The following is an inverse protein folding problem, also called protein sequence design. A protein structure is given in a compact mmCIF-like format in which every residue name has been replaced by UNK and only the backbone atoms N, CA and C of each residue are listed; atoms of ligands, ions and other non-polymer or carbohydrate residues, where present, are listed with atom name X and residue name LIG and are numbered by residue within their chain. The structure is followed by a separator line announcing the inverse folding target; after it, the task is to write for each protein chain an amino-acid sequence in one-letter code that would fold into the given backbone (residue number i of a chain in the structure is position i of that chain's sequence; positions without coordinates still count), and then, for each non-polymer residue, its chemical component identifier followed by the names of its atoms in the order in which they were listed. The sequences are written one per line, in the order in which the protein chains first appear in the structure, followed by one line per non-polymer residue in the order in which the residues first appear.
data_IF_435903936660
#
_entry.id   IF_435903936660
#
_cell.length_a   1.000
_cell.length_b   1.000
_cell.length_c   1.000
_cell.angle_alpha   90.00
_cell.angle_beta   90.00
_cell.angle_gamma   90.00
#
_symmetry.space_group_name_H-M   'P 1'
#
loop_
_entity.id
_entity.type
_entity.pdbx_description
1 polymer ?
#
# COMPACT_ATOMS: atom_id res chain seq x y z
N UNK A 1 5.90 4.83 33.75
CA UNK A 1 6.60 4.02 32.96
C UNK A 1 6.55 3.51 31.19
N UNK A 2 5.46 3.51 31.08
CA UNK A 2 4.93 3.96 29.41
C UNK A 2 4.87 5.10 28.82
N UNK A 3 4.75 6.02 29.36
CA UNK A 3 5.09 7.71 28.68
C UNK A 3 5.96 7.56 27.89
N UNK A 4 6.94 6.96 27.83
CA UNK A 4 8.00 7.19 26.52
C UNK A 4 7.47 6.45 25.42
N UNK A 5 7.33 5.51 25.74
CA UNK A 5 6.99 4.52 24.46
C UNK A 5 5.53 5.07 24.19
N UNK A 6 4.47 5.04 24.84
CA UNK A 6 3.34 6.19 24.44
C UNK A 6 3.65 7.38 23.09
N UNK A 7 4.60 8.03 23.76
CA UNK A 7 5.21 9.07 22.92
C UNK A 7 6.07 9.06 21.90
N UNK A 8 6.69 8.25 21.94
CA UNK A 8 7.65 7.25 20.63
C UNK A 8 6.88 6.75 19.52
N UNK A 9 5.42 6.16 20.43
CA UNK A 9 4.93 5.81 18.68
C UNK A 9 3.75 6.63 18.31
N UNK A 10 3.74 7.56 18.98
CA UNK A 10 2.44 8.90 18.67
C UNK A 10 3.78 9.54 17.71
N UNK A 11 4.87 9.74 17.77
CA UNK A 11 5.77 10.51 17.17
C UNK A 11 6.22 9.52 15.80
N UNK A 12 6.26 8.41 15.69
CA UNK A 12 6.18 7.40 14.57
C UNK A 12 5.27 7.37 13.90
N UNK A 13 3.71 7.23 14.05
CA UNK A 13 2.42 7.55 13.22
C UNK A 13 2.83 8.95 11.84
N UNK A 14 3.48 9.99 12.38
CA UNK A 14 3.58 11.52 11.82
C UNK A 14 4.74 11.31 10.76
N UNK A 15 5.62 10.26 11.46
CA UNK A 15 7.36 10.13 10.66
C UNK A 15 6.98 8.80 9.73
N UNK A 16 5.84 8.25 9.98
CA UNK A 16 6.02 6.85 9.03
C UNK A 16 4.96 7.77 7.72
N UNK A 17 3.48 8.06 7.74
CA UNK A 17 2.76 9.24 7.35
C UNK A 17 3.48 9.96 6.22
N UNK A 18 4.37 10.71 6.73
CA UNK A 18 5.62 12.01 6.02
C UNK A 18 6.61 10.72 4.89
N UNK A 19 6.90 9.47 5.49
CA UNK A 19 7.78 9.12 4.50
C UNK A 19 6.85 8.46 3.06
N UNK A 20 5.43 7.79 3.51
CA UNK A 20 4.07 7.92 2.88
C UNK A 20 4.43 8.29 1.93
N UNK A 21 4.18 9.86 2.32
CA UNK A 21 4.13 11.22 1.21
C UNK A 21 4.92 11.09 -0.20
N UNK A 22 6.47 11.13 0.86
CA UNK A 22 7.87 11.24 0.29
C UNK A 22 7.92 10.19 -0.68
N UNK A 23 7.54 8.82 -0.28
CA UNK A 23 7.34 7.78 -1.51
C UNK A 23 6.29 8.03 -2.82
N UNK A 24 4.94 8.39 -2.78
CA UNK A 24 3.81 9.21 -3.35
C UNK A 24 4.78 10.00 -4.13
N UNK A 25 5.40 10.93 -4.28
CA UNK A 25 5.85 12.46 -4.24
C UNK A 25 6.87 11.87 -5.60
N UNK A 26 8.09 10.84 -4.89
CA UNK A 26 8.88 9.83 -5.94
C UNK A 26 8.50 9.28 -6.78
N UNK A 27 7.49 8.38 -6.53
CA UNK A 27 6.42 7.36 -7.00
C UNK A 27 6.10 8.69 -8.54
N UNK A 28 5.50 9.37 -8.14
CA UNK A 28 4.77 10.72 -9.49
C UNK A 28 6.13 10.98 -10.20
N UNK A 29 7.12 11.23 -9.54
CA UNK A 29 8.14 11.93 -10.23
C UNK A 29 8.39 11.32 -11.42
N UNK A 30 8.84 9.84 -10.95
CA UNK A 30 9.33 8.89 -12.01
C UNK A 30 8.28 8.66 -12.81
N UNK A 31 7.01 8.52 -12.43
CA UNK A 31 6.03 8.29 -13.63
C UNK A 31 5.76 9.25 -14.84
N UNK A 32 5.80 10.68 -14.12
CA UNK A 32 6.08 11.62 -14.74
C UNK A 32 7.49 11.66 -16.26
N UNK A 33 8.22 11.62 -15.56
CA UNK A 33 9.66 11.36 -16.43
C UNK A 33 9.34 10.56 -16.92
N UNK A 34 9.45 8.94 -16.79
CA UNK A 34 9.44 7.82 -17.74
C UNK A 34 8.04 8.07 -18.66
N UNK A 35 6.70 8.82 -18.48
CA UNK A 35 5.43 8.86 -19.57
C UNK A 35 6.59 10.40 -20.79
N UNK A 36 6.56 10.98 -20.17
CA UNK A 36 7.10 12.39 -20.92
C UNK A 36 8.02 11.46 -22.15
N UNK A 37 9.33 11.26 -21.60
CA UNK A 37 10.51 9.88 -22.32
C UNK A 37 9.65 9.23 -23.22
N UNK A 38 8.96 8.41 -22.53
CA UNK A 38 8.22 7.58 -23.45
C UNK A 38 7.31 8.26 -24.94
N UNK A 39 6.59 9.11 -24.70
CA UNK A 39 5.69 9.80 -26.15
C UNK A 39 7.18 10.50 -26.47
N UNK A 40 7.95 10.83 -26.22
CA UNK A 40 9.16 11.57 -26.72
C UNK A 40 10.12 10.81 -27.85
N UNK A 41 10.26 9.55 -27.01
CA UNK A 41 11.28 8.73 -27.85
C UNK A 41 10.82 7.80 -28.92
N UNK A 42 12.06 7.93 -29.97
CA UNK A 42 11.11 7.30 -31.65
C UNK A 42 12.61 6.00 -31.60
N UNK A 43 11.63 5.24 -31.40
CA UNK A 43 12.36 4.08 -32.46
C UNK A 43 11.48 2.88 -32.81
N UNK A 44 11.72 2.13 -33.96
CA UNK A 44 11.51 1.45 -35.14
C UNK A 44 10.26 1.68 -35.70
N UNK A 45 10.57 3.16 -35.71
CA UNK A 45 9.87 4.13 -36.85
C UNK A 45 8.56 4.70 -35.91
N UNK A 46 8.74 4.79 -34.73
CA UNK A 46 7.43 5.19 -33.47
C UNK A 46 7.67 5.36 -32.11
N UNK A 47 6.82 6.50 -31.79
CA UNK A 47 7.05 6.79 -30.13
C UNK A 47 7.11 5.63 -29.42
N UNK A 48 7.83 5.62 -28.43
CA UNK A 48 7.97 4.15 -27.54
C UNK A 48 6.75 3.73 -26.92
N UNK A 49 5.96 4.63 -26.56
CA UNK A 49 4.25 4.64 -25.71
C UNK A 49 3.50 3.98 -26.73
N UNK A 50 3.67 3.63 -27.53
CA UNK A 50 3.14 2.44 -28.35
C UNK A 50 2.98 1.68 -28.67
N UNK A 51 4.47 0.91 -28.20
CA UNK A 51 4.65 -0.94 -27.76
C UNK A 51 3.95 -0.87 -26.43
N UNK A 52 3.18 -2.45 -26.69
CA UNK A 52 2.82 -2.89 -25.52
C UNK A 52 3.27 -3.23 -24.04
N UNK A 53 4.92 -3.58 -24.40
CA UNK A 53 5.41 -3.16 -23.27
C UNK A 53 6.17 -2.00 -22.28
N UNK A 54 5.77 -1.27 -23.09
CA UNK A 54 6.13 0.34 -22.55
C UNK A 54 4.57 0.45 -21.76
N UNK A 55 3.55 0.45 -22.58
CA UNK A 55 2.05 0.88 -22.38
C UNK A 55 1.67 0.61 -20.65
N UNK A 56 1.97 -0.89 -21.13
CA UNK A 56 1.38 -1.88 -19.86
C UNK A 56 2.59 -1.46 -18.21
N UNK A 57 3.73 -1.22 -18.93
CA UNK A 57 4.87 -0.60 -17.38
C UNK A 57 4.10 0.86 -17.04
N UNK A 58 3.90 1.49 -17.91
CA UNK A 58 3.32 3.07 -17.59
C UNK A 58 2.09 3.03 -16.61
N UNK A 59 1.15 1.92 -17.50
CA UNK A 59 -0.23 1.52 -17.07
C UNK A 59 -0.11 1.36 -15.35
N UNK A 60 0.18 0.54 -15.33
CA UNK A 60 1.04 -0.25 -13.83
C UNK A 60 1.52 0.82 -13.02
N UNK A 61 2.72 1.59 -13.44
CA UNK A 61 2.91 2.17 -12.86
C UNK A 61 2.00 3.58 -12.08
N UNK A 62 1.49 3.58 -13.00
CA UNK A 62 0.00 4.84 -12.80
C UNK A 62 -0.79 4.60 -11.76
N UNK A 63 -1.06 2.78 -11.50
CA UNK A 63 -2.06 2.08 -10.95
C UNK A 63 -1.52 1.96 -9.59
N UNK A 64 -0.25 1.33 -9.30
CA UNK A 64 0.22 1.38 -8.32
C UNK A 64 0.62 3.05 -7.44
N UNK A 65 0.50 3.94 -8.50
CA UNK A 65 0.80 5.09 -7.77
C UNK A 65 -0.38 5.93 -6.96
N UNK A 66 -1.58 5.77 -7.61
CA UNK A 66 -2.95 6.58 -7.28
C UNK A 66 -3.09 5.21 -6.48
N UNK A 67 -3.22 4.23 -6.01
CA UNK A 67 -3.44 3.55 -5.28
C UNK A 67 -2.91 3.52 -3.85
N UNK A 68 -1.44 4.25 -3.99
CA UNK A 68 -0.74 4.57 -2.84
C UNK A 68 -1.05 6.07 -2.54
N UNK A 69 -1.37 6.65 -3.23
CA UNK A 69 -2.40 8.12 -3.28
C UNK A 69 -3.45 7.88 -2.11
N UNK A 70 -4.52 7.20 -2.46
CA UNK A 70 -5.58 6.87 -2.06
C UNK A 70 -5.46 6.18 -0.64
N UNK A 71 -4.22 5.28 -0.34
CA UNK A 71 -4.14 5.01 0.75
C UNK A 71 -3.43 6.17 1.41
N UNK A 72 -2.71 6.92 1.03
CA UNK A 72 -2.05 7.97 1.66
C UNK A 72 -3.00 9.06 2.16
N UNK A 73 -4.23 9.07 1.21
CA UNK A 73 -4.98 10.23 1.73
C UNK A 73 -5.71 9.89 3.12
N UNK A 74 -6.83 8.83 2.73
CA UNK A 74 -7.25 7.71 3.84
C UNK A 74 -6.47 7.92 5.37
N UNK A 75 -5.32 7.35 5.16
CA UNK A 75 -4.40 7.19 6.59
C UNK A 75 -4.25 8.84 6.63
N UNK A 76 -3.77 9.48 6.18
CA UNK A 76 -3.85 11.45 6.66
C UNK A 76 -4.86 11.43 7.20
N UNK A 77 -6.50 11.20 6.58
CA UNK A 77 -7.38 11.49 7.26
C UNK A 77 -7.30 10.85 8.61
N UNK A 78 -7.48 10.11 9.05
CA UNK A 78 -7.08 9.15 10.26
C UNK A 78 -6.16 9.99 11.30
N UNK A 79 -4.83 9.91 10.93
CA UNK A 79 -4.48 10.67 11.70
C UNK A 79 -4.28 12.44 12.12
N UNK A 80 -4.98 12.62 11.11
CA UNK A 80 -5.65 14.38 11.11
C UNK A 80 -6.46 14.37 12.22
N UNK A 81 -7.52 13.69 11.89
CA UNK A 81 -8.78 13.46 12.83
C UNK A 81 -8.51 13.38 14.50
N UNK A 82 -7.68 11.99 14.93
CA UNK A 82 -7.27 11.86 16.18
C UNK A 82 -6.08 12.94 16.45
N UNK A 83 -5.30 13.49 16.22
CA UNK A 83 -4.25 14.82 16.07
C UNK A 83 -5.61 15.94 16.44
N UNK A 84 -6.17 16.31 15.99
CA UNK A 84 -7.25 17.63 16.26
C UNK A 84 -8.07 17.75 17.74
N UNK A 85 -8.51 16.03 17.63
CA UNK A 85 -8.92 15.70 18.91
C UNK A 85 -7.81 15.91 20.55
N UNK A 86 -6.84 15.32 19.78
CA UNK A 86 -5.84 15.90 21.14
C UNK A 86 -5.79 17.13 20.96
N UNK A 87 -5.49 17.91 20.68
CA UNK A 87 -5.47 19.30 20.45
C UNK A 87 -6.51 20.02 21.44
N UNK A 88 -7.57 19.72 20.65
CA UNK A 88 -8.83 20.04 21.70
C UNK A 88 -9.04 19.59 22.70
N UNK A 89 -8.68 18.60 22.93
CA UNK A 89 -8.28 18.07 24.65
C UNK A 89 -7.12 18.51 25.40
N UNK A 90 -6.34 19.27 24.70
CA UNK A 90 -5.37 20.34 25.80
C UNK A 90 -6.44 21.74 25.90
N UNK A 91 -7.24 22.12 24.95
CA UNK A 91 -8.02 23.21 25.64
C UNK A 91 -9.46 23.31 26.27
N UNK A 92 -9.80 22.35 26.20
CA UNK A 92 -11.49 21.58 26.38
C UNK A 92 -11.32 20.32 27.08
N UNK A 93 -11.93 19.95 28.28
CA UNK A 93 -12.55 18.15 28.06
C UNK A 93 -13.34 17.93 26.60
N UNK A 94 -13.10 16.61 26.22
CA UNK A 94 -13.53 16.21 25.06
C UNK A 94 -14.85 15.65 25.59
N UNK A 95 -15.61 15.76 24.73
CA UNK A 95 -16.90 15.02 24.55
C UNK A 95 -17.51 13.15 25.23
N UNK A 96 -17.81 12.79 25.02
CA UNK A 96 -18.18 11.36 25.63
C UNK A 96 -18.36 10.65 24.15
N UNK A 97 -18.49 11.68 22.74
CA UNK A 97 -18.61 11.21 21.22
C UNK A 97 -17.35 11.47 21.16
N UNK A 98 -16.81 12.91 21.17
CA UNK A 98 -15.51 12.71 20.92
C UNK A 98 -14.47 11.67 21.29
N UNK A 99 -14.65 11.55 22.73
CA UNK A 99 -13.51 10.40 23.13
C UNK A 99 -13.82 9.08 22.53
N UNK A 100 -15.08 8.65 22.05
CA UNK A 100 -14.89 7.32 21.12
C UNK A 100 -14.42 7.30 19.67
N UNK A 101 -14.87 8.91 18.82
CA UNK A 101 -14.19 9.28 18.10
C UNK A 101 -12.53 9.19 18.12
N UNK A 102 -12.08 10.25 18.79
CA UNK A 102 -10.59 9.90 19.02
C UNK A 102 -10.24 8.36 19.41
N UNK A 103 -10.72 7.88 20.16
CA UNK A 103 -9.95 5.99 20.21
C UNK A 103 -10.18 5.56 18.74
N UNK A 104 -11.21 5.32 17.84
CA UNK A 104 -11.55 5.03 16.87
C UNK A 104 -10.63 5.59 16.05
N UNK A 105 -10.09 6.84 15.28
CA UNK A 105 -9.40 7.32 14.73
C UNK A 105 -7.92 7.37 14.83
N UNK A 106 -7.46 6.88 15.95
CA UNK A 106 -6.11 6.64 16.92
C UNK A 106 -5.39 5.13 16.55
N UNK A 107 -6.66 3.89 16.37
CA UNK A 107 -6.86 2.56 16.21
C UNK A 107 -6.79 2.73 15.18
N UNK A 108 -7.31 3.31 13.95
CA UNK A 108 -7.05 3.04 12.35
C UNK A 108 -5.86 3.81 11.96
N UNK A 109 -5.39 5.19 12.35
CA UNK A 109 -3.93 5.42 12.36
C UNK A 109 -2.66 5.16 12.74
N UNK A 110 -2.54 3.97 13.86
CA UNK A 110 -2.12 3.15 14.26
C UNK A 110 -1.82 1.56 13.43
N UNK A 111 -2.68 1.33 12.80
CA UNK A 111 -2.63 0.19 11.71
C UNK A 111 -2.27 0.75 10.79
N UNK A 112 -2.87 1.93 10.02
CA UNK A 112 -2.80 1.99 8.85
C UNK A 112 -1.40 3.16 8.66
N UNK A 113 -0.80 3.57 9.65
CA UNK A 113 0.68 4.38 8.65
C UNK A 113 1.39 3.07 8.66
N UNK A 114 1.90 2.34 9.25
CA UNK A 114 2.38 0.95 9.34
C UNK A 114 2.52 0.69 7.80
N UNK A 115 1.13 0.06 7.31
CA UNK A 115 0.85 -0.37 6.56
C UNK A 115 1.22 0.59 4.78
N UNK A 116 0.74 2.12 5.13
CA UNK A 116 0.72 2.85 4.06
C UNK A 116 2.14 3.04 4.07
N UNK A 117 2.93 3.65 4.74
CA UNK A 117 4.81 3.55 4.64
C UNK A 117 5.63 2.21 4.32
N UNK A 118 4.77 1.26 4.22
CA UNK A 118 5.59 0.13 3.63
C UNK A 118 5.44 -0.32 2.23
N UNK A 119 3.76 -0.13 1.88
CA UNK A 119 3.22 -0.68 0.63
C UNK A 119 3.66 0.70 -0.35
N UNK A 120 3.79 1.86 0.05
CA UNK A 120 3.75 2.98 -0.82
C UNK A 120 5.51 3.02 -0.84
N UNK A 121 6.22 2.88 0.02
CA UNK A 121 7.67 2.78 -0.34
C UNK A 121 8.63 1.93 -0.97
N UNK A 122 7.83 0.50 -1.38
CA UNK A 122 7.73 -0.56 -2.04
C UNK A 122 7.77 -0.28 -3.93
N UNK A 123 6.65 -0.05 -3.84
CA UNK A 123 5.64 0.35 -5.08
C UNK A 123 6.23 1.95 -5.63
N UNK A 124 7.01 2.47 -4.65
CA UNK A 124 7.60 3.43 -4.93
C UNK A 124 9.23 3.06 -5.87
N UNK A 125 9.94 1.90 -4.83
CA UNK A 125 11.18 1.55 -5.26
C UNK A 125 10.82 1.17 -7.09
N UNK A 126 9.51 0.03 -6.97
CA UNK A 126 9.42 -0.55 -8.03
C UNK A 126 9.05 0.48 -8.99
N UNK A 127 8.39 2.01 -8.93
CA UNK A 127 8.20 2.52 -10.22
C UNK A 127 9.17 3.40 -10.25
N UNK A 128 10.26 3.61 -9.48
CA UNK A 128 11.77 4.26 -9.84
C UNK A 128 12.37 3.61 -10.70
N UNK A 129 12.59 1.82 -10.70
CA UNK A 129 13.13 0.45 -11.08
C UNK A 129 12.09 1.06 -12.60
N UNK A 130 11.16 0.63 -12.93
CA UNK A 130 10.35 0.31 -14.46
C UNK A 130 10.79 1.92 -15.00
N UNK A 131 10.86 3.05 -14.42
CA UNK A 131 11.11 4.44 -15.26
C UNK A 131 12.41 4.23 -15.81
N UNK A 132 13.35 4.04 -15.15
CA UNK A 132 15.11 4.03 -15.64
C UNK A 132 15.04 2.69 -16.43
N UNK A 133 14.17 1.71 -16.70
CA UNK A 133 14.15 0.83 -17.36
C UNK A 133 13.40 0.95 -18.72
N UNK A 134 12.10 2.08 -19.04
CA UNK A 134 11.59 2.85 -19.89
C UNK A 134 12.48 3.75 -20.47
N UNK A 135 13.15 4.50 -19.51
CA UNK A 135 14.73 5.12 -20.47
C UNK A 135 15.51 3.98 -21.51
N UNK A 136 16.07 2.96 -21.25
CA UNK A 136 17.06 2.02 -21.28
C UNK A 136 18.33 2.49 -20.92
N UNK A 137 19.45 2.42 -21.99
CA UNK A 137 20.46 2.62 -21.63
C UNK A 137 20.50 4.48 -20.84
N UNK A 138 19.69 5.16 -21.64
CA UNK A 138 19.65 6.60 -21.09
C UNK A 138 19.25 6.86 -20.11
N UNK A 139 18.48 5.66 -19.46
CA UNK A 139 17.90 5.85 -17.50
C UNK A 139 19.21 5.94 -16.64
N UNK A 140 20.41 5.33 -17.30
CA UNK A 140 21.69 5.32 -16.09
C UNK A 140 22.45 6.29 -16.51
N UNK A 141 22.19 6.86 -17.44
CA UNK A 141 23.30 8.33 -17.70
C UNK A 141 22.63 8.99 -16.86
N UNK A 142 23.55 10.27 -16.12
CA UNK A 142 23.40 11.78 -15.53
C UNK A 142 22.11 12.89 -16.34
N UNK A 143 22.02 12.00 -17.77
CA UNK A 143 21.51 13.54 -18.27
C UNK A 143 19.70 13.54 -18.16
N UNK A 144 19.34 12.88 -17.19
CA UNK A 144 17.95 12.38 -17.02
C UNK A 144 18.30 12.29 -15.65
N UNK A 145 16.71 12.41 -15.07
CA UNK A 145 16.97 12.85 -13.39
C UNK A 145 16.44 11.54 -13.04
N UNK A 146 16.10 10.49 -13.77
CA UNK A 146 15.39 8.88 -13.29
C UNK A 146 16.23 8.37 -12.42
N UNK A 147 17.89 8.31 -12.45
CA UNK A 147 18.70 7.96 -11.61
C UNK A 147 18.90 8.37 -10.52
N UNK A 148 18.59 9.68 -10.69
CA UNK A 148 18.77 10.55 -9.05
C UNK A 148 17.37 9.95 -8.27
N UNK A 149 16.30 9.71 -9.02
CA UNK A 149 14.82 9.92 -8.58
C UNK A 149 15.09 7.70 -8.13
N UNK A 150 15.60 7.04 -8.66
CA UNK A 150 15.48 5.42 -8.40
C UNK A 150 16.89 5.74 -6.84
N UNK A 151 17.29 6.72 -6.67
CA UNK A 151 18.74 6.40 -5.60
C UNK A 151 18.00 6.92 -4.52
N UNK A 152 16.78 8.25 -4.73
CA UNK A 152 16.18 8.90 -3.52
C UNK A 152 14.73 7.90 -3.64
N UNK A 153 14.14 6.97 -4.30
CA UNK A 153 13.44 6.38 -3.86
C UNK A 153 14.18 5.24 -3.00
N UNK A 154 15.20 4.63 -3.16
CA UNK A 154 15.89 3.42 -2.08
C UNK A 154 16.28 4.11 -0.50
N UNK A 155 15.78 5.16 -0.34
CA UNK A 155 15.82 5.60 1.31
C UNK A 155 14.54 5.02 2.03
N UNK A 156 13.43 5.04 1.24
CA UNK A 156 12.18 5.12 1.79
C UNK A 156 11.85 3.42 2.70
N UNK A 157 12.62 2.80 2.10
CA UNK A 157 11.62 1.42 2.31
C UNK A 157 13.03 1.41 3.52
N UNK A 158 13.95 1.59 3.99
CA UNK A 158 14.93 1.75 4.77
C UNK A 158 14.68 2.50 6.10
N UNK A 159 14.41 3.84 5.83
CA UNK A 159 14.42 4.58 7.02
C UNK A 159 13.20 4.71 8.18
N UNK A 160 13.32 5.20 9.38
CA UNK A 160 12.02 5.53 9.82
C UNK A 160 11.19 3.83 10.41
N UNK A 161 11.95 2.72 10.10
CA UNK A 161 11.96 1.64 10.18
C UNK A 161 11.77 0.34 8.75
N UNK A 162 12.47 -0.21 8.51
CA UNK A 162 12.35 -1.33 7.22
C UNK A 162 10.74 -1.52 6.90
N UNK A 163 10.77 -2.05 5.90
CA UNK A 163 9.43 -2.91 5.22
C UNK A 163 9.48 -3.74 6.23
N UNK A 164 10.14 -4.81 6.20
CA UNK A 164 10.10 -5.45 7.50
C UNK A 164 9.25 -4.89 8.78
N UNK A 165 9.86 -4.01 9.40
CA UNK A 165 9.57 -3.37 10.75
C UNK A 165 7.83 -2.93 10.30
N UNK A 166 7.90 -2.16 9.63
CA UNK A 166 6.17 -2.01 8.63
C UNK A 166 5.14 -3.19 9.09
N UNK A 167 6.00 -4.02 8.13
CA UNK A 167 4.94 -5.61 8.15
C UNK A 167 4.77 -6.06 10.18
N UNK A 168 5.86 -5.75 10.91
CA UNK A 168 5.76 -5.99 12.36
C UNK A 168 4.43 -5.05 12.84
N UNK A 169 5.21 -4.07 12.58
CA UNK A 169 3.55 -3.32 12.87
C UNK A 169 2.23 -3.51 12.22
N UNK A 170 2.29 -3.44 10.98
CA UNK A 170 0.66 -3.59 10.49
C UNK A 170 0.14 -5.33 11.07
N UNK A 171 1.50 -6.24 11.23
CA UNK A 171 0.44 -8.06 11.40
C UNK A 171 -0.62 -7.67 12.38
N UNK A 172 -0.30 -7.07 13.05
CA UNK A 172 -1.73 -7.04 14.58
C UNK A 172 -3.10 -6.67 13.85
N UNK A 173 -2.97 -5.92 12.84
CA UNK A 173 -4.26 -5.59 12.19
C UNK A 173 -4.98 -6.89 11.49
N UNK A 174 -3.75 -7.11 10.78
CA UNK A 174 -4.24 -8.82 10.23
C UNK A 174 -4.70 -9.78 11.45
N UNK A 175 -4.03 -10.27 12.30
CA UNK A 175 -4.25 -11.51 13.50
C UNK A 175 -5.65 -10.67 14.25
N UNK A 176 -5.64 -9.72 14.53
CA UNK A 176 -7.21 -9.21 15.35
C UNK A 176 -8.58 -9.30 14.27
N UNK A 177 -8.10 -9.52 13.54
CA UNK A 177 -9.36 -8.97 12.54
C UNK A 177 -9.74 -7.71 12.22
N UNK A 178 -8.83 -6.37 12.37
CA UNK A 178 -8.84 -5.36 12.07
C UNK A 178 -9.16 -4.91 10.77
N UNK A 179 -8.31 -5.19 10.02
CA UNK A 179 -8.22 -4.82 8.51
C UNK A 179 -9.26 -5.44 7.53
N UNK A 180 -9.85 -6.83 7.76
CA UNK A 180 -11.05 -7.66 7.36
C UNK A 180 -12.14 -6.74 8.20
N UNK A 181 -12.47 -6.40 9.01
CA UNK A 181 -13.25 -5.84 9.25
C UNK A 181 -13.83 -4.36 8.77
N UNK A 182 -12.66 -3.65 8.85
CA UNK A 182 -12.41 -2.52 7.39
C UNK A 182 -12.27 -2.16 6.08
N UNK A 183 -12.16 -3.73 5.82
CA UNK A 183 -12.73 -4.47 4.19
C UNK A 183 -14.29 -4.60 3.80
N UNK A 184 -14.66 -5.01 5.34
CA UNK A 184 -16.11 -5.36 5.10
C UNK A 184 -16.35 -3.87 5.42
N UNK A 185 -16.24 -2.75 5.82
CA UNK A 185 -16.94 -1.21 5.75
C UNK A 185 -16.84 -0.82 4.43
N UNK A 186 -15.63 -0.89 3.64
CA UNK A 186 -15.77 -0.30 2.90
C UNK A 186 -16.34 -0.96 1.55
N UNK A 187 -16.43 -2.92 1.17
CA UNK A 187 -17.53 -3.33 0.81
C UNK A 187 -18.87 -2.75 0.87
N UNK A 188 -19.38 -2.51 1.95
CA UNK A 188 -20.64 -1.60 2.46
C UNK A 188 -21.24 -0.95 1.65
N UNK A 189 -19.76 0.02 1.39
CA UNK A 189 -20.34 1.65 0.33
C UNK A 189 -21.13 1.76 -0.78
N UNK A 190 -22.14 2.54 -0.71
CA UNK A 190 -22.99 2.37 -2.01
C UNK A 190 -21.91 2.53 -3.15
N UNK A 191 -22.06 2.07 -4.58
CA UNK A 191 -21.68 2.36 -5.37
C UNK A 191 -22.58 2.25 -6.90
N UNK A 192 -22.17 2.73 -7.63
CA UNK A 192 -22.57 3.42 -9.06
C UNK A 192 -23.15 1.47 -9.65
N UNK A 193 -24.17 0.82 -10.17
CA UNK A 193 -24.51 -0.15 -10.92
C UNK A 193 -23.24 -0.83 -11.41
N UNK A 194 -22.30 0.11 -12.37
CA UNK A 194 -21.39 -0.05 -13.16
C UNK A 194 -20.58 -0.65 -12.52
N UNK A 195 -20.06 -0.45 -11.82
CA UNK A 195 -18.76 -0.54 -10.69
C UNK A 195 -18.93 -1.75 -10.22
N UNK A 196 -20.28 -2.58 -10.24
CA UNK A 196 -20.30 -3.77 -9.22
C UNK A 196 -19.53 -4.98 -9.38
N UNK A 197 -18.52 -5.06 -10.83
CA UNK A 197 -17.93 -6.06 -11.28
C UNK A 197 -16.54 -5.63 -10.63
N UNK A 198 -16.23 -4.97 -10.23
CA UNK A 198 -15.13 -4.16 -9.39
C UNK A 198 -15.04 -4.94 -8.27
N UNK A 199 -15.87 -4.21 -7.40
CA UNK A 199 -16.62 -4.89 -6.41
C UNK A 199 -16.47 -6.44 -5.89
N UNK A 200 -17.22 -7.05 -6.85
CA UNK A 200 -16.89 -8.86 -7.12
C UNK A 200 -15.33 -9.40 -6.80
N UNK A 201 -15.11 -8.54 -7.81
CA UNK A 201 -13.36 -9.31 -7.65
C UNK A 201 -12.41 -8.87 -6.36
N UNK A 202 -12.92 -7.78 -5.28
CA UNK A 202 -12.32 -7.45 -4.47
C UNK A 202 -12.81 -8.17 -3.09
N UNK A 203 -14.07 -8.68 -3.16
CA UNK A 203 -14.65 -9.89 -2.74
C UNK A 203 -14.07 -11.08 -3.07
N UNK A 204 -13.72 -11.41 -4.11
CA UNK A 204 -13.17 -12.52 -3.96
C UNK A 204 -11.80 -12.70 -3.77
N UNK A 205 -10.45 -11.32 -3.79
CA UNK A 205 -9.74 -11.62 -3.22
C UNK A 205 -10.08 -11.19 -1.45
N UNK A 206 -10.95 -10.74 -1.07
CA UNK A 206 -10.92 -10.74 0.24
C UNK A 206 -11.20 -12.34 0.53
N UNK A 207 -11.70 -13.10 0.00
CA UNK A 207 -12.24 -14.34 0.23
C UNK A 207 -10.94 -15.26 0.38
N UNK A 208 -9.89 -15.03 -0.54
CA UNK A 208 -8.70 -15.71 -0.53
C UNK A 208 -7.67 -15.10 0.64
N UNK A 209 -7.58 -13.96 0.53
CA UNK A 209 -7.42 -13.39 2.45
C UNK A 209 -7.94 -13.96 3.60
N UNK A 210 -8.68 -14.23 4.11
CA UNK A 210 -9.81 -14.72 5.15
C UNK A 210 -8.90 -16.30 4.95
N UNK A 211 -9.21 -16.76 3.94
CA UNK A 211 -8.42 -18.33 4.03
C UNK A 211 -6.80 -18.75 4.57
N UNK A 212 -6.35 -17.41 3.38
CA UNK A 212 -4.92 -17.58 3.88
C UNK A 212 -4.37 -16.84 5.39
N UNK A 213 -5.53 -16.14 6.08
CA UNK A 213 -5.44 -15.55 7.10
C UNK A 213 -5.65 -16.47 8.53
N UNK A 214 -6.69 -17.70 8.26
CA UNK A 214 -7.05 -18.84 8.70
C UNK A 214 -5.78 -19.42 8.54
N UNK A 215 -5.42 -20.15 7.64
CA UNK A 215 -4.34 -21.18 7.13
C UNK A 215 -2.72 -21.29 8.28
N UNK A 216 -2.99 -19.81 8.26
CA UNK A 216 -1.71 -19.11 8.92
C UNK A 216 -1.67 -18.90 10.93
N UNK A 217 -2.99 -18.18 11.05
CA UNK A 217 -3.12 -18.06 12.58
C UNK A 217 -3.65 -19.56 13.48
N UNK A 218 -4.13 -20.15 12.46
CA UNK A 218 -4.84 -21.18 13.35
C UNK A 218 -3.80 -22.84 13.51
N UNK A 219 -2.74 -22.57 12.94
CA UNK A 219 -1.33 -23.18 13.65
C UNK A 219 -1.04 -22.94 14.61
N UNK A 220 -1.40 -21.41 15.23
CA UNK A 220 -0.46 -21.12 16.98
C UNK A 220 0.51 -21.06 16.97
N UNK A 221 1.21 -21.02 15.73
CA UNK A 221 2.76 -20.90 15.92
C UNK A 221 3.33 -19.23 15.57
N UNK A 222 4.00 -19.06 16.47
CA UNK A 222 4.47 -17.41 16.09
C UNK A 222 5.56 -17.13 15.01
N UNK A 223 6.00 -18.29 14.96
CA UNK A 223 7.32 -18.07 13.61
C UNK A 223 6.50 -18.26 12.53
N UNK A 224 5.45 -19.15 12.48
CA UNK A 224 4.70 -19.18 11.05
C UNK A 224 3.97 -18.30 10.56
N UNK A 225 3.46 -16.97 11.62
CA UNK A 225 2.46 -16.00 11.52
C UNK A 225 4.09 -15.15 11.06
N UNK A 226 4.88 -14.96 11.67
CA UNK A 226 6.11 -13.96 11.36
C UNK A 226 6.22 -14.18 10.15
N UNK A 227 6.54 -15.82 9.50
CA UNK A 227 6.93 -15.83 8.29
C UNK A 227 6.10 -15.68 7.11
N UNK A 228 4.92 -15.60 7.60
CA UNK A 228 4.20 -15.36 6.26
C UNK A 228 3.65 -13.43 7.18
N UNK A 229 3.97 -13.01 7.65
CA UNK A 229 3.04 -12.02 8.07
C UNK A 229 2.92 -10.87 6.45
N UNK A 230 4.22 -10.76 6.20
CA UNK A 230 4.42 -9.84 4.97
C UNK A 230 3.41 -9.65 3.88
N UNK A 231 3.16 -11.53 3.67
CA UNK A 231 2.15 -11.87 2.84
C UNK A 231 0.63 -11.54 3.09
N UNK A 232 0.61 -11.84 4.27
CA UNK A 232 -0.49 -11.37 5.20
C UNK A 232 -1.27 -10.02 4.89
N UNK A 233 -0.15 -9.00 5.08
CA UNK A 233 -0.18 -7.20 5.24
C UNK A 233 -0.68 -6.90 3.97
N UNK A 234 0.63 -7.59 2.95
CA UNK A 234 0.24 -6.68 1.70
C UNK A 234 -1.10 -7.39 1.11
N UNK A 235 -1.61 -8.30 1.53
CA UNK A 235 -2.86 -8.87 0.93
C UNK A 235 -4.10 -8.18 1.42
N UNK A 236 -3.78 -7.69 2.32
CA UNK A 236 -5.09 -6.64 3.05
C UNK A 236 -4.78 -5.67 2.47
N UNK A 237 -3.59 -4.90 2.14
CA UNK A 237 -3.45 -3.84 1.82
C UNK A 237 -3.65 -3.44 0.01
N UNK A 238 -3.79 -4.45 -0.54
CA UNK A 238 -3.94 -4.42 -2.06
C UNK A 238 -5.53 -4.77 -1.92
N UNK A 239 -6.45 -4.87 -1.34
CA UNK A 239 -7.90 -5.26 -1.15
C UNK A 239 -7.71 -3.66 -0.78
N UNK A 240 -7.45 -2.92 0.48
CA UNK A 240 -8.22 -2.06 0.88
C UNK A 240 -7.68 -0.98 -0.31
N UNK A 241 -6.41 -0.65 -0.52
CA UNK A 241 -6.16 -0.03 -2.03
C UNK A 241 -7.37 0.09 -2.81
N UNK A 242 -7.42 -1.14 -3.27
CA UNK A 242 -8.22 -1.47 -4.32
C UNK A 242 -9.96 -0.88 -4.32
N UNK A 243 -10.54 -1.15 -2.84
CA UNK A 243 -11.80 -0.50 -2.27
C UNK A 243 -11.70 0.88 -2.37
N UNK A 244 -10.28 1.96 -2.22
CA UNK A 244 -9.99 3.06 -2.32
C UNK A 244 -9.91 3.58 -3.16
N UNK A 245 -9.87 2.85 -4.38
CA UNK A 245 -9.48 3.25 -6.00
C UNK A 245 -10.94 2.98 -6.53
N UNK A 246 -11.96 2.29 -6.16
CA UNK A 246 -13.04 1.87 -6.34
C UNK A 246 -13.76 3.30 -5.67
N UNK A 247 -13.85 3.72 -4.29
CA UNK A 247 -14.79 4.25 -4.09
C UNK A 247 -14.37 6.09 -5.04
N UNK A 248 -12.66 6.43 -5.21
CA UNK A 248 -12.33 7.32 -5.82
C UNK A 248 -13.06 7.63 -7.68
N UNK A 249 -13.33 6.01 -7.79
CA UNK A 249 -13.70 5.97 -9.46
C UNK A 249 -15.57 6.49 -9.09
N UNK A 250 -16.23 5.93 -8.24
CA UNK A 250 -17.26 6.05 -8.09
C UNK A 250 -17.40 7.95 -7.74
N UNK A 251 -16.61 8.04 -6.98
CA UNK A 251 -16.91 9.66 -7.28
C UNK A 251 -16.48 10.60 -8.13
N UNK A 252 -15.33 9.90 -9.10
CA UNK A 252 -14.91 10.74 -10.41
C UNK A 252 -14.43 9.26 -11.49
N UNK A 253 -14.84 9.31 -12.79
CA UNK A 253 -14.79 8.64 -13.53
C UNK A 253 -13.58 8.75 -13.87
N UNK A 254 -12.63 9.79 -14.28
CA UNK A 254 -11.15 9.69 -14.62
C UNK A 254 -10.46 8.33 -13.46
N UNK A 255 -10.58 8.03 -12.69
CA UNK A 255 -9.82 6.97 -11.99
C UNK A 255 -10.39 5.45 -12.54
N UNK A 256 -11.21 5.20 -13.53
CA UNK A 256 -11.52 4.01 -13.95
C UNK A 256 -10.84 3.36 -14.63
N UNK A 257 -9.90 3.93 -15.78
CA UNK A 257 -8.50 3.18 -16.07
C UNK A 257 -7.61 2.43 -15.05
N UNK A 258 -7.49 4.07 -14.38
CA UNK A 258 -6.25 3.36 -13.01
C UNK A 258 -7.04 2.25 -12.25
N UNK A 259 -8.14 2.06 -11.83
CA UNK A 259 -8.86 0.97 -11.26
C UNK A 259 -8.78 -0.61 -11.99
N UNK A 260 -9.12 -0.46 -13.09
CA UNK A 260 -9.11 -1.76 -13.95
C UNK A 260 -7.75 -2.55 -13.93
N UNK A 261 -6.62 -1.30 -14.38
CA UNK A 261 -5.16 -1.48 -13.85
C UNK A 261 -4.53 -2.26 -13.03
N UNK A 262 -5.03 -1.54 -11.62
CA UNK A 262 -4.67 -1.90 -10.33
C UNK A 262 -5.10 -3.25 -9.85
N UNK A 263 -6.75 -3.23 -10.28
CA UNK A 263 -7.32 -4.51 -9.83
C UNK A 263 -6.56 -6.04 -10.37
N UNK A 264 -6.47 -5.90 -11.88
CA UNK A 264 -5.70 -6.98 -13.05
C UNK A 264 -4.40 -7.03 -11.68
N UNK A 265 -3.35 -6.40 -11.87
CA UNK A 265 -2.15 -6.13 -10.72
C UNK A 265 -2.21 -6.79 -9.35
N UNK A 266 -3.13 -6.22 -8.49
CA UNK A 266 -3.81 -6.90 -7.09
C UNK A 266 -4.04 -7.73 -7.24
N UNK A 267 -5.14 -8.48 -7.74
CA UNK A 267 -5.40 -9.75 -7.31
C UNK A 267 -4.32 -10.70 -8.33
N UNK A 268 -3.38 -10.87 -9.29
CA UNK A 268 -2.40 -11.38 -9.61
C UNK A 268 -1.56 -11.39 -8.26
N UNK A 269 -1.31 -10.71 -7.60
CA UNK A 269 -0.09 -10.45 -6.27
C UNK A 269 -0.87 -10.62 -5.06
N UNK A 270 -2.31 -10.72 -5.04
CA UNK A 270 -3.35 -11.35 -4.44
C UNK A 270 -3.35 -12.98 -4.25
N UNK A 271 -3.05 -13.78 -5.35
CA UNK A 271 -3.28 -15.03 -5.80
C UNK A 271 -1.94 -15.73 -5.16
N UNK A 272 -0.82 -15.31 -5.99
CA UNK A 272 0.55 -15.38 -5.61
C UNK A 272 0.72 -15.63 -4.09
N UNK A 273 0.54 -14.39 -3.48
CA UNK A 273 0.54 -14.60 -1.86
C UNK A 273 -0.23 -16.05 -1.01
N UNK A 274 -1.58 -16.24 -1.90
CA UNK A 274 -2.53 -16.64 -1.41
C UNK A 274 -2.11 -18.65 -1.89
N UNK A 275 -1.52 -18.65 -2.82
CA UNK A 275 -0.78 -20.15 -3.20
C UNK A 275 0.58 -19.88 -2.45
N UNK A 276 1.19 -19.15 -2.26
CA UNK A 276 2.35 -19.51 -1.54
C UNK A 276 1.99 -20.34 -0.09
N UNK A 277 0.85 -19.09 0.39
CA UNK A 277 0.46 -19.69 1.97
C UNK A 277 0.11 -21.11 1.84
N UNK A 278 -1.18 -21.37 1.12
CA UNK A 278 -2.03 -22.84 0.93
C UNK A 278 -0.74 -23.99 0.82
N UNK A 279 0.55 -23.74 0.16
CA UNK A 279 1.15 -24.98 -0.26
C UNK A 279 2.48 -24.73 1.29
N UNK A 280 1.82 -23.92 2.03
CA UNK A 280 3.43 -23.71 3.20
C UNK A 280 2.97 -24.52 4.31
N UNK A 281 3.98 -25.21 5.57
CA UNK A 281 3.54 -25.89 6.67
C UNK A 281 4.05 -25.64 7.40
N UNK A 282 4.24 -25.25 8.93
CA UNK A 282 5.11 -24.63 9.94
C UNK A 282 6.64 -25.89 10.07
N UNK A 283 6.50 -27.16 9.74
CA UNK A 283 7.60 -27.63 9.02
C UNK A 283 8.19 -27.37 8.19
N UNK A 284 7.67 -26.33 6.96
CA UNK A 284 8.95 -26.12 6.28
C UNK A 284 9.89 -24.85 6.64
N UNK A 285 9.65 -24.13 7.88
CA UNK A 285 10.39 -23.46 8.08
C UNK A 285 11.79 -23.55 7.86
N UNK A 286 12.44 -24.60 8.46
CA UNK A 286 13.51 -25.08 8.60
C UNK A 286 14.46 -24.98 7.46
N UNK A 287 13.83 -25.31 6.13
CA UNK A 287 14.11 -24.87 4.57
C UNK A 287 14.65 -23.65 4.34
N UNK A 288 14.05 -22.63 4.94
CA UNK A 288 14.32 -21.62 4.81
C UNK A 288 15.34 -20.38 5.70
N UNK A 289 15.87 -21.28 6.29
CA UNK A 289 17.12 -20.72 7.60
C UNK A 289 18.11 -21.39 6.40
N UNK A 290 19.00 -20.00 6.52
CA UNK A 290 20.05 -20.62 5.91
C UNK A 290 21.19 -20.43 7.05
N UNK A 291 21.90 -22.15 7.37
CA UNK A 291 22.99 -22.16 8.20
C UNK A 291 24.39 -21.74 7.79
#
# INVERSE_FOLDING_TARGET
RLGLIKYVMALMNGARLGIAAQSVGISEAAYREALAYAKERQQFGKPIIEFPAIYEMLSVMKAKLDASRALLYETARYVDIYKTLIHISEERELTKEEKEELKKYQKWADLFTPLAKGIASEFCNQNAYDAVQIHGGSGFMKDYPVERIYRDARITSIYEGTTQLQVVAAIRGVTTGAYLARIKEFEATDIKPELETYRRILVSMTQAYEEAVKKVVDTNNNEFVDFHARRLVEMAGFIIMGYLLLMDTNRDHNYWKTLEVYLKFARSQNEQRAEFIRYSNVNDLGKFKIE
#
